data_IF_385445192679
#
_entry.id   IF_385445192679
#
_cell.length_a   1.000
_cell.length_b   1.000
_cell.length_c   1.000
_cell.angle_alpha   90.00
_cell.angle_beta   90.00
_cell.angle_gamma   90.00
#
_symmetry.space_group_name_H-M   'P 1'
#
loop_
_entity.id
_entity.type
_entity.pdbx_description
1 polymer ?
#
# COMPACT_ATOMS: atom_id res chain seq x y z
N UNK A 1 21.91 18.15 -4.05
CA UNK A 1 23.43 17.76 -3.58
C UNK A 1 22.87 17.87 -1.80
N UNK A 2 23.12 16.55 -0.73
CA UNK A 2 22.98 16.76 0.21
C UNK A 2 22.64 15.18 0.85
N UNK A 3 23.64 14.62 1.25
CA UNK A 3 23.94 12.98 1.80
C UNK A 3 23.04 13.50 3.37
N UNK A 4 22.18 12.89 3.61
CA UNK A 4 21.44 12.90 5.20
C UNK A 4 21.65 11.27 5.50
N UNK A 5 22.27 10.95 6.57
CA UNK A 5 22.04 9.56 7.21
C UNK A 5 20.82 9.19 8.38
N UNK A 6 20.40 8.19 8.63
CA UNK A 6 19.25 8.11 9.33
C UNK A 6 18.99 6.65 9.74
N UNK A 7 19.24 6.59 10.91
CA UNK A 7 19.56 5.44 11.44
C UNK A 7 18.01 4.86 12.22
N UNK A 8 18.30 3.48 11.63
CA UNK A 8 16.92 2.32 11.70
C UNK A 8 17.24 1.58 13.46
N UNK A 9 15.85 1.42 14.22
CA UNK A 9 15.63 0.77 14.85
C UNK A 9 14.40 -0.45 14.75
N UNK A 10 14.64 -1.73 15.04
CA UNK A 10 14.31 -2.92 14.79
C UNK A 10 12.87 -3.16 15.72
N UNK A 11 11.92 -3.29 15.93
CA UNK A 11 11.04 -4.26 17.01
C UNK A 11 11.67 -5.97 17.48
N UNK A 12 11.58 -5.93 19.05
CA UNK A 12 11.71 -7.40 18.99
C UNK A 12 10.22 -8.07 18.53
N UNK A 13 10.24 -9.32 18.02
CA UNK A 13 9.18 -10.16 18.21
C UNK A 13 9.80 -11.54 19.03
N UNK A 14 8.98 -11.84 19.56
CA UNK A 14 8.90 -12.89 20.35
C UNK A 14 8.20 -14.16 20.44
N UNK A 15 8.60 -15.40 19.29
CA UNK A 15 8.42 -16.67 19.53
C UNK A 15 6.79 -16.95 17.94
N UNK A 16 6.82 -18.23 17.64
CA UNK A 16 7.84 -19.82 17.77
C UNK A 16 7.68 -20.12 16.82
N UNK A 17 8.19 -21.09 16.43
CA UNK A 17 7.26 -22.84 15.77
C UNK A 17 8.46 -23.63 15.45
N UNK A 18 9.42 -24.45 14.96
CA UNK A 18 9.37 -25.61 14.55
C UNK A 18 10.70 -26.40 14.71
N UNK A 19 11.60 -26.47 15.48
CA UNK A 19 12.69 -27.10 15.61
C UNK A 19 13.09 -27.64 17.31
N UNK A 20 12.09 -27.74 18.02
CA UNK A 20 12.49 -27.39 20.43
C UNK A 20 12.81 -28.90 20.50
N UNK A 21 13.07 -30.12 19.98
CA UNK A 21 13.12 -31.48 20.18
C UNK A 21 14.54 -31.70 20.60
N UNK A 22 15.29 -30.83 19.69
CA UNK A 22 17.01 -31.90 19.76
C UNK A 22 17.59 -30.81 20.77
N UNK A 23 17.56 -29.88 21.70
CA UNK A 23 18.21 -29.52 22.01
C UNK A 23 17.89 -29.29 23.57
N UNK A 24 17.42 -30.45 23.91
CA UNK A 24 16.93 -30.39 25.64
C UNK A 24 18.14 -30.95 26.42
N UNK A 25 18.95 -29.61 26.81
CA UNK A 25 19.70 -29.48 28.30
C UNK A 25 20.89 -28.11 28.71
N UNK A 26 20.00 -27.30 28.12
CA UNK A 26 20.81 -26.02 28.38
C UNK A 26 19.92 -25.48 29.65
N UNK A 27 20.59 -25.05 30.69
CA UNK A 27 20.57 -25.53 32.13
C UNK A 27 20.15 -23.70 32.29
N UNK A 28 19.22 -23.90 33.28
CA UNK A 28 18.41 -22.23 33.54
C UNK A 28 19.42 -21.12 33.80
N UNK A 29 19.81 -20.25 32.83
CA UNK A 29 20.47 -19.09 33.12
C UNK A 29 20.61 -18.14 32.08
N UNK A 30 20.98 -18.52 31.05
CA UNK A 30 21.06 -17.65 29.93
C UNK A 30 20.55 -18.97 28.60
N UNK A 31 20.09 -17.84 27.86
CA UNK A 31 19.49 -18.50 26.33
C UNK A 31 20.73 -18.25 25.58
N UNK A 32 21.88 -19.59 25.03
CA UNK A 32 22.87 -19.50 24.29
C UNK A 32 22.66 -19.09 23.04
N UNK A 33 21.63 -19.43 22.47
CA UNK A 33 20.72 -18.77 20.69
C UNK A 33 20.98 -17.09 21.32
N UNK A 34 20.38 -17.02 21.93
CA UNK A 34 20.15 -15.07 22.58
C UNK A 34 21.58 -14.66 22.53
N UNK A 35 22.62 -15.13 23.02
CA UNK A 35 23.98 -14.95 23.34
C UNK A 35 24.50 -14.93 22.53
N UNK A 36 24.44 -16.02 21.27
CA UNK A 36 25.25 -16.09 20.36
C UNK A 36 24.84 -15.12 18.94
N UNK A 37 23.89 -14.81 18.99
CA UNK A 37 23.27 -13.74 18.35
C UNK A 37 23.86 -12.40 18.50
N UNK A 38 23.72 -12.47 19.61
CA UNK A 38 24.03 -10.94 20.19
C UNK A 38 26.00 -10.78 19.82
N UNK A 39 26.68 -11.91 20.35
CA UNK A 39 28.09 -11.79 19.80
C UNK A 39 28.23 -11.59 18.62
N UNK A 40 27.53 -12.23 17.38
CA UNK A 40 27.01 -11.70 16.01
C UNK A 40 27.07 -10.64 15.81
N UNK A 41 25.96 -10.36 16.25
CA UNK A 41 25.56 -8.41 15.81
C UNK A 41 26.49 -7.65 16.27
N UNK A 42 26.93 -7.76 17.52
CA UNK A 42 27.89 -6.86 17.70
C UNK A 42 29.52 -7.15 17.14
N UNK A 43 29.79 -8.55 16.68
CA UNK A 43 30.93 -8.29 15.22
C UNK A 43 30.74 -7.77 14.19
N UNK A 44 29.26 -7.57 13.55
CA UNK A 44 29.38 -7.36 12.40
C UNK A 44 29.27 -5.86 12.29
N UNK A 45 28.25 -5.31 13.47
CA UNK A 45 28.65 -4.02 13.84
C UNK A 45 30.24 -3.26 14.03
N UNK A 46 30.70 -3.84 15.11
CA UNK A 46 32.50 -3.30 14.90
C UNK A 46 33.04 -3.80 13.65
N UNK A 47 32.86 -4.31 12.66
CA UNK A 47 32.72 -4.78 11.16
C UNK A 47 32.87 -3.74 11.02
N UNK A 48 31.52 -2.85 10.70
CA UNK A 48 31.17 -2.60 9.64
C UNK A 48 30.41 -2.52 8.68
N UNK A 49 29.34 -3.64 8.77
CA UNK A 49 28.53 -4.91 8.50
C UNK A 49 27.50 -4.21 8.75
N UNK A 50 26.88 -3.53 9.81
CA UNK A 50 25.65 -3.15 10.49
C UNK A 50 25.64 -1.65 9.94
N UNK A 51 26.14 -1.41 9.16
CA UNK A 51 26.35 0.35 8.37
C UNK A 51 25.06 1.14 7.74
N UNK A 52 24.63 2.20 7.83
CA UNK A 52 24.32 2.75 7.28
C UNK A 52 24.45 2.31 5.66
N UNK A 53 23.16 2.18 5.34
CA UNK A 53 22.93 1.45 3.84
C UNK A 53 22.51 2.77 3.20
N UNK A 54 23.29 3.02 1.84
CA UNK A 54 23.15 4.27 1.36
C UNK A 54 21.36 4.33 0.33
N UNK A 55 20.88 5.26 0.43
CA UNK A 55 19.54 5.22 -0.07
C UNK A 55 19.05 6.03 -1.02
N UNK A 56 18.57 5.19 -1.86
CA UNK A 56 18.25 5.39 -3.45
C UNK A 56 16.81 5.87 -3.76
N UNK A 57 16.38 6.88 -4.50
CA UNK A 57 15.05 6.99 -4.89
C UNK A 57 14.37 6.15 -6.14
N UNK A 58 13.60 5.25 -5.92
CA UNK A 58 13.03 4.55 -7.22
C UNK A 58 11.98 4.81 -7.34
N UNK A 59 11.71 4.61 -8.91
CA UNK A 59 10.03 4.54 -9.90
C UNK A 59 9.27 3.47 -8.98
N UNK A 60 8.36 3.57 -8.71
CA UNK A 60 7.43 2.35 -7.87
C UNK A 60 7.16 1.56 -8.84
N UNK A 61 7.22 1.01 -9.58
CA UNK A 61 7.71 -0.11 -10.82
C UNK A 61 8.82 -0.99 -10.40
N UNK A 62 10.10 0.10 -10.11
CA UNK A 62 11.32 -0.56 -9.65
C UNK A 62 11.87 -1.06 -7.92
N UNK A 63 10.42 -0.87 -7.28
CA UNK A 63 10.01 -0.57 -5.81
C UNK A 63 10.52 -1.97 -5.03
N UNK A 64 9.52 -3.16 -6.10
CA UNK A 64 10.00 -4.59 -5.64
C UNK A 64 10.54 -4.86 -5.17
N UNK A 65 10.77 -6.36 -4.42
CA UNK A 65 11.73 -6.79 -3.67
C UNK A 65 12.64 -5.99 -2.42
N UNK A 66 12.47 -4.29 -2.80
CA UNK A 66 13.51 -3.63 -1.96
C UNK A 66 13.18 -3.48 -0.69
N UNK A 67 13.60 -2.67 0.51
CA UNK A 67 13.14 -2.24 1.67
C UNK A 67 12.86 -1.04 1.87
N UNK A 68 11.91 -0.77 2.97
CA UNK A 68 11.61 1.21 2.64
C UNK A 68 12.80 1.86 3.62
N UNK A 69 13.15 2.87 3.21
CA UNK A 69 14.00 3.76 4.09
C UNK A 69 13.50 4.89 5.40
N UNK A 70 12.39 5.15 4.66
CA UNK A 70 11.22 5.82 6.31
C UNK A 70 9.83 5.15 5.70
N UNK A 71 9.12 5.81 6.59
CA UNK A 71 7.62 5.21 6.63
C UNK A 71 7.04 6.31 5.04
N UNK A 72 6.20 5.38 4.33
CA UNK A 72 5.54 5.85 3.34
C UNK A 72 4.16 6.33 3.62
N UNK A 73 3.52 7.27 3.74
CA UNK A 73 1.95 7.84 4.15
C UNK A 73 1.71 8.24 2.15
N UNK A 74 0.24 7.60 2.37
CA UNK A 74 -0.82 8.18 1.63
C UNK A 74 -0.79 9.66 1.33
N UNK A 75 -0.90 9.93 -0.01
CA UNK A 75 -0.67 11.46 -0.18
C UNK A 75 -2.21 11.76 -0.93
N UNK A 76 -3.07 10.89 -1.57
CA UNK A 76 -4.10 11.01 -1.15
C UNK A 76 -5.02 10.14 -0.20
N UNK A 77 -6.34 10.19 -0.59
CA UNK A 77 -7.48 9.22 -0.13
C UNK A 77 -7.81 8.55 -1.72
N UNK A 78 -8.40 7.62 -1.05
CA UNK A 78 -8.67 6.24 -1.76
C UNK A 78 -9.80 5.48 -1.53
N UNK A 79 -11.10 5.50 -2.01
CA UNK A 79 -11.67 6.62 -3.22
C UNK A 79 -10.59 8.05 -2.63
N UNK A 80 -10.62 8.92 -3.72
CA UNK A 80 -10.66 10.42 -3.65
C UNK A 80 -11.66 11.06 -3.63
N UNK A 81 -13.05 10.40 -3.66
CA UNK A 81 -14.61 11.40 -3.61
C UNK A 81 -15.61 10.08 -3.13
N UNK A 82 -16.53 10.46 -3.16
CA UNK A 82 -17.44 9.89 -2.90
C UNK A 82 -18.52 8.72 -3.64
N UNK A 83 -17.91 7.59 -3.50
CA UNK A 83 -18.07 6.51 -4.94
C UNK A 83 -19.40 6.00 -5.00
N UNK A 84 -20.11 5.37 -6.14
CA UNK A 84 -20.86 4.32 -5.72
C UNK A 84 -20.53 2.98 -5.59
N UNK A 85 -21.45 2.44 -4.86
CA UNK A 85 -20.69 1.08 -4.49
C UNK A 85 -21.57 0.12 -5.35
N UNK A 86 -22.40 0.08 -6.02
CA UNK A 86 -23.37 -0.81 -6.59
C UNK A 86 -24.03 0.36 -8.13
N UNK A 87 -23.97 -0.26 -8.93
CA UNK A 87 -24.39 0.14 -10.39
C UNK A 87 -26.06 0.10 -10.19
N UNK A 88 -27.04 1.31 -10.48
CA UNK A 88 -27.98 1.68 -10.26
C UNK A 88 -28.42 3.38 -10.39
N UNK A 89 -29.29 3.91 -9.56
CA UNK A 89 -29.45 5.16 -9.34
C UNK A 89 -29.02 5.80 -7.89
N UNK A 90 -28.09 7.06 -8.05
CA UNK A 90 -27.91 7.93 -6.91
C UNK A 90 -28.59 8.54 -6.59
N UNK A 91 -29.79 8.32 -5.56
CA UNK A 91 -30.52 9.56 -5.20
C UNK A 91 -30.47 10.11 -3.80
N UNK A 92 -31.32 11.45 -2.97
CA UNK A 92 -31.26 11.67 -1.68
C UNK A 92 -32.49 10.70 -1.19
N UNK A 93 -32.01 9.89 0.30
CA UNK A 93 -32.62 8.53 0.64
C UNK A 93 -33.69 8.82 0.88
N UNK A 94 -34.12 10.21 1.19
CA UNK A 94 -35.41 10.44 1.98
C UNK A 94 -36.64 10.36 0.88
N UNK A 95 -36.36 10.79 -0.70
CA UNK A 95 -37.25 10.65 -1.69
C UNK A 95 -37.38 9.17 -1.83
N UNK A 96 -36.69 8.01 -1.45
CA UNK A 96 -37.06 6.84 -1.32
C UNK A 96 -38.15 6.13 -0.26
N UNK A 97 -38.33 6.88 0.84
CA UNK A 97 -38.95 6.58 2.15
C UNK A 97 -40.48 6.16 1.89
N UNK A 98 -40.60 4.68 2.55
CA UNK A 98 -41.78 4.08 2.18
C UNK A 98 -41.46 2.87 0.85
N UNK A 99 -40.37 3.17 0.58
CA UNK A 99 -41.04 3.01 -1.32
C UNK A 99 -40.79 1.18 -1.20
N UNK A 100 -41.55 0.70 -1.19
CA UNK A 100 -41.77 -1.22 -1.50
C UNK A 100 -42.06 -1.60 -2.73
N UNK A 101 -42.68 -2.86 -2.56
CA UNK A 101 -42.36 -3.66 -4.18
C UNK A 101 -43.86 -3.38 -4.32
N UNK A 102 -44.78 -3.26 -3.61
CA UNK A 102 -45.95 -3.12 -3.39
C UNK A 102 -46.91 -1.77 -3.57
N UNK A 103 -45.96 -0.95 -3.50
CA UNK A 103 -45.79 0.82 -3.42
C UNK A 103 -44.55 1.70 -3.52
N UNK A 104 -44.45 1.56 -5.01
CA UNK A 104 -43.29 1.82 -5.63
C UNK A 104 -43.51 3.50 -5.51
N UNK A 105 -42.05 4.15 -5.29
CA UNK A 105 -42.27 5.36 -5.40
C UNK A 105 -41.44 5.83 -6.78
N UNK A 106 -42.35 6.85 -7.48
CA UNK A 106 -41.71 7.60 -8.80
C UNK A 106 -40.94 8.78 -8.47
N UNK A 107 -39.46 8.70 -8.87
CA UNK A 107 -38.44 9.68 -9.17
C UNK A 107 -38.57 10.15 -10.16
N UNK A 108 -38.66 11.58 -11.12
CA UNK A 108 -38.40 12.43 -12.45
C UNK A 108 -37.15 12.68 -11.99
N UNK A 109 -36.46 12.78 -13.24
CA UNK A 109 -35.32 12.81 -14.00
C UNK A 109 -34.38 13.84 -13.76
N UNK A 110 -35.02 14.54 -12.30
CA UNK A 110 -33.81 15.94 -11.74
C UNK A 110 -33.82 15.45 -10.45
N UNK A 111 -34.44 13.99 -9.74
CA UNK A 111 -34.47 13.54 -8.22
C UNK A 111 -33.14 12.63 -8.95
N UNK A 112 -32.72 12.01 -9.50
CA UNK A 112 -31.24 10.63 -9.47
C UNK A 112 -31.00 11.41 -10.69
N UNK A 113 -29.30 10.43 -10.24
CA UNK A 113 -28.26 10.41 -11.43
C UNK A 113 -28.19 9.14 -12.00
N UNK A 114 -27.80 8.07 -12.91
CA UNK A 114 -27.57 7.17 -13.12
C UNK A 114 -26.12 6.96 -12.79
N UNK A 115 -25.68 5.66 -12.12
CA UNK A 115 -24.47 5.48 -11.84
C UNK A 115 -24.09 4.12 -12.19
N UNK A 116 -22.71 4.01 -12.20
CA UNK A 116 -22.09 2.33 -11.97
C UNK A 116 -21.00 2.48 -11.07
N UNK A 117 -20.75 1.57 -10.61
CA UNK A 117 -19.65 0.84 -9.63
C UNK A 117 -18.59 1.89 -9.86
N UNK A 118 -18.36 3.01 -9.17
CA UNK A 118 -17.57 3.48 -8.79
C UNK A 118 -17.16 4.88 -9.24
N UNK A 119 -18.61 5.17 -9.90
CA UNK A 119 -19.09 6.39 -10.31
C UNK A 119 -18.82 7.60 -9.41
N UNK A 120 -18.98 9.00 -9.69
CA UNK A 120 -18.25 9.88 -8.19
C UNK A 120 -20.18 10.25 -8.27
N UNK A 121 -20.62 10.37 -6.72
CA UNK A 121 -20.98 10.57 -6.54
C UNK A 121 -21.62 12.59 -6.21
N UNK A 122 -22.78 13.06 -6.82
CA UNK A 122 -22.92 14.32 -7.46
C UNK A 122 -23.78 14.79 -5.92
N UNK A 123 -23.73 16.52 -5.73
CA UNK A 123 -24.10 17.18 -4.40
C UNK A 123 -25.54 16.76 -4.43
N UNK A 124 -26.18 16.24 -3.29
CA UNK A 124 -27.32 16.09 -3.16
C UNK A 124 -27.93 14.97 -3.41
N UNK A 125 -27.01 13.14 -3.95
CA UNK A 125 -27.20 12.34 -3.32
C UNK A 125 -26.33 12.00 -2.05
N UNK A 126 -26.94 10.94 -1.31
CA UNK A 126 -26.73 10.31 -0.50
C UNK A 126 -26.83 8.78 -0.36
N UNK A 127 -27.49 8.60 -1.61
CA UNK A 127 -27.23 6.74 -1.23
C UNK A 127 -27.95 6.38 -2.70
N UNK A 128 -27.40 4.91 -3.32
CA UNK A 128 -27.46 4.52 -4.09
C UNK A 128 -28.29 3.21 -4.10
N UNK A 129 -29.75 3.71 -4.90
CA UNK A 129 -30.48 1.95 -5.07
C UNK A 129 -29.88 1.20 -6.22
N UNK A 130 -29.93 0.08 -6.31
CA UNK A 130 -29.39 -0.66 -6.78
C UNK A 130 -30.18 -0.74 -7.93
N UNK A 131 -29.51 -1.52 -9.05
CA UNK A 131 -30.55 -1.13 -10.53
C UNK A 131 -31.69 -2.40 -10.40
N UNK A 132 -31.16 -3.51 -9.73
CA UNK A 132 -32.63 -4.48 -9.42
C UNK A 132 -34.11 -3.81 -9.41
N UNK A 133 -33.80 -2.61 -8.37
CA UNK A 133 -34.89 -2.21 -7.90
C UNK A 133 -35.28 -0.65 -8.24
N UNK A 134 -34.57 -0.49 -9.40
CA UNK A 134 -35.28 0.53 -10.07
C UNK A 134 -35.98 0.09 -12.10
N UNK A 135 -36.94 0.89 -12.01
CA UNK A 135 -37.78 0.42 -13.51
C UNK A 135 -37.23 1.95 -13.81
N UNK A 136 -36.97 1.99 -15.23
CA UNK A 136 -36.97 3.38 -16.10
C UNK A 136 -38.52 3.24 -16.92
N UNK A 137 -39.22 4.31 -16.84
CA UNK A 137 -40.11 4.58 -17.37
C UNK A 137 -39.78 5.34 -19.07
N UNK A 138 -40.52 5.52 -20.13
CA UNK A 138 -40.57 5.99 -21.38
C UNK A 138 -40.30 7.59 -21.13
N UNK A 139 -40.94 7.97 -20.37
CA UNK A 139 -40.63 9.20 -20.05
C UNK A 139 -39.08 9.91 -19.22
N UNK A 140 -38.24 8.70 -18.85
CA UNK A 140 -37.19 9.17 -18.39
C UNK A 140 -37.25 9.33 -16.81
N UNK A 141 -38.52 8.91 -16.23
CA UNK A 141 -38.73 8.84 -15.07
C UNK A 141 -38.39 7.53 -13.74
N UNK A 142 -38.01 7.05 -13.06
CA UNK A 142 -37.81 5.65 -12.52
C UNK A 142 -38.62 5.23 -11.75
N UNK A 143 -39.23 3.94 -11.33
CA UNK A 143 -40.19 3.38 -10.21
C UNK A 143 -39.48 2.84 -9.18
N UNK A 144 -39.10 3.20 -8.24
CA UNK A 144 -38.18 2.77 -7.15
C UNK A 144 -39.01 1.63 -6.33
N UNK A 145 -38.52 0.51 -6.33
CA UNK A 145 -39.30 -0.44 -5.37
C UNK A 145 -38.60 -1.05 -4.07
N UNK A 146 -37.74 -0.63 -3.27
CA UNK A 146 -37.26 -0.88 -2.19
C UNK A 146 -36.36 0.74 -2.09
N UNK A 147 -36.73 0.83 -0.43
CA UNK A 147 -36.06 2.59 0.40
C UNK A 147 -35.08 2.13 0.47
N UNK A 148 -34.01 3.46 0.56
CA UNK A 148 -32.71 3.22 1.24
C UNK A 148 -32.35 3.84 2.54
N UNK A 149 -31.09 3.54 3.17
CA UNK A 149 -31.05 4.78 3.91
C UNK A 149 -29.70 5.99 4.13
N UNK A 150 -29.68 6.91 4.31
CA UNK A 150 -28.56 7.89 3.67
C UNK A 150 -26.57 6.97 4.17
N UNK A 151 -26.09 7.19 3.28
CA UNK A 151 -24.96 6.65 3.18
C UNK A 151 -25.03 5.13 2.70
N UNK A 152 -25.73 4.29 2.48
CA UNK A 152 -26.24 3.08 1.78
C UNK A 152 -25.71 2.91 0.70
N UNK A 153 -24.55 2.05 0.63
CA UNK A 153 -24.18 1.63 -1.40
C UNK A 153 -23.28 2.81 -1.66
N UNK A 154 -22.78 3.66 -0.91
CA UNK A 154 -21.44 4.80 -0.87
C UNK A 154 -20.57 4.28 -0.18
N UNK A 155 -19.43 4.33 -1.33
CA UNK A 155 -17.88 4.55 -0.40
C UNK A 155 -17.54 5.88 -0.03
N UNK A 156 -16.88 5.52 1.41
CA UNK A 156 -16.79 6.88 1.74
C UNK A 156 -15.10 7.34 1.19
N UNK A 157 -14.80 8.88 1.15
CA UNK A 157 -13.71 9.17 1.07
C UNK A 157 -12.63 9.13 1.73
N UNK A 158 -11.64 7.73 0.96
CA UNK A 158 -10.54 7.55 1.90
C UNK A 158 -11.26 5.77 3.05
N UNK A 159 -11.83 5.16 2.98
CA UNK A 159 -12.49 3.98 3.18
C UNK A 159 -11.52 3.15 3.13
N UNK A 160 -10.51 2.95 1.51
CA UNK A 160 -9.62 1.93 1.82
C UNK A 160 -8.00 2.53 1.88
N UNK A 161 -8.08 3.74 2.01
CA UNK A 161 -6.69 4.64 2.17
C UNK A 161 -6.79 6.28 2.55
N UNK A 162 -6.75 6.19 3.56
CA UNK A 162 -7.00 8.10 4.39
C UNK A 162 -5.69 8.71 3.67
N UNK A 163 -5.56 9.86 3.00
CA UNK A 163 -4.65 10.41 3.30
C UNK A 163 -3.58 11.17 4.47
N UNK A 164 -2.68 10.78 4.59
CA UNK A 164 -1.42 10.97 5.44
C UNK A 164 -1.35 9.66 6.19
N UNK A 165 -2.36 8.64 6.14
CA UNK A 165 -1.78 7.37 6.96
C UNK A 165 -0.92 6.40 6.45
N UNK A 166 -0.27 5.93 7.46
CA UNK A 166 0.81 5.21 6.80
C UNK A 166 0.48 3.67 6.64
N UNK A 167 1.17 3.72 5.37
CA UNK A 167 0.78 2.72 3.49
C UNK A 167 1.87 1.93 4.22
N UNK A 168 3.40 2.18 4.43
CA UNK A 168 4.49 1.12 4.63
C UNK A 168 5.13 1.32 5.80
N UNK A 169 5.14 0.91 7.11
CA UNK A 169 6.66 1.42 7.87
C UNK A 169 8.00 1.09 6.83
N UNK A 170 9.06 1.99 8.24
CA UNK A 170 10.17 1.79 8.11
C UNK A 170 10.65 0.34 8.13
N UNK A 171 11.82 -0.23 7.32
CA UNK A 171 12.44 -1.47 7.52
C UNK A 171 11.62 -2.36 6.66
N UNK A 172 10.30 -2.33 6.04
CA UNK A 172 9.62 -3.10 5.25
C UNK A 172 10.02 -3.44 3.66
N UNK A 173 9.93 -4.63 3.47
CA UNK A 173 10.18 -5.27 2.27
C UNK A 173 8.92 -5.34 1.24
N UNK A 174 8.96 -4.49 0.33
CA UNK A 174 8.20 -4.28 -0.85
C UNK A 174 8.09 -5.67 -1.32
N UNK A 175 6.21 -5.79 -1.36
CA UNK A 175 6.12 -6.97 -1.82
C UNK A 175 5.61 -6.50 -2.93
N UNK A 176 5.00 -7.77 -4.16
CA UNK A 176 4.13 -7.19 -5.33
C UNK A 176 3.13 -6.03 -5.28
N UNK A 177 2.35 -6.85 -3.84
CA UNK A 177 1.11 -5.93 -2.90
C UNK A 177 1.21 -4.72 -2.86
N UNK A 178 2.33 -4.63 -2.40
CA UNK A 178 2.59 -3.05 -1.68
C UNK A 178 2.81 -1.75 -2.67
N UNK A 179 3.58 -2.42 -3.94
CA UNK A 179 3.70 -1.88 -5.26
C UNK A 179 2.54 -1.65 -5.62
N UNK A 180 1.19 -2.24 -5.38
CA UNK A 180 -0.01 -1.33 -5.76
C UNK A 180 -0.13 -0.79 -4.63
N UNK A 181 -0.46 -0.87 -3.46
CA UNK A 181 -0.63 -0.06 -2.39
C UNK A 181 -0.24 1.14 -3.06
N UNK A 182 1.12 1.52 -2.87
CA UNK A 182 1.93 2.61 -3.57
C UNK A 182 1.27 3.61 -4.49
N UNK A 183 1.16 2.54 -5.71
CA UNK A 183 0.68 3.25 -6.63
C UNK A 183 -0.44 4.03 -5.99
N UNK A 184 -1.58 3.30 -5.66
CA UNK A 184 -3.16 4.13 -5.45
C UNK A 184 -2.86 5.02 -3.86
N UNK A 185 -1.80 4.88 -3.51
CA UNK A 185 -1.98 6.11 -2.49
C UNK A 185 -1.12 7.26 -3.17
N UNK A 186 -0.87 7.58 -4.49
CA UNK A 186 -0.07 8.21 -4.69
C UNK A 186 1.28 8.35 -5.38
N UNK A 187 1.85 7.42 -4.93
CA UNK A 187 3.48 7.60 -5.18
C UNK A 187 3.75 6.84 -6.73
N UNK A 188 4.19 7.72 -7.29
CA UNK A 188 5.12 7.42 -8.75
C UNK A 188 6.43 7.24 -8.87
N UNK A 189 7.37 7.53 -7.73
CA UNK A 189 8.56 7.65 -7.20
C UNK A 189 8.26 7.58 -5.38
N UNK A 190 8.12 6.77 -5.01
CA UNK A 190 8.10 6.10 -3.90
C UNK A 190 9.67 6.87 -3.36
N UNK A 191 9.47 7.53 -1.96
CA UNK A 191 10.94 7.83 -1.65
C UNK A 191 11.56 6.37 -0.39
N UNK A 192 13.29 6.55 -0.76
CA UNK A 192 13.87 5.48 -1.03
C UNK A 192 13.88 4.28 -0.36
N UNK A 193 14.64 3.58 -1.55
CA UNK A 193 15.21 2.31 -1.01
C UNK A 193 16.22 2.17 -0.68
N UNK A 194 16.97 1.61 0.93
CA UNK A 194 18.20 1.07 0.61
C UNK A 194 18.65 0.10 -0.17
N UNK A 195 19.53 0.31 -0.86
CA UNK A 195 20.44 -0.47 -1.47
C UNK A 195 20.65 -1.30 -0.81
N UNK A 196 20.40 -2.53 -1.07
CA UNK A 196 20.93 -3.91 -0.07
C UNK A 196 21.95 -3.82 -0.24
N UNK A 197 23.32 -3.89 1.24
CA UNK A 197 24.52 -3.59 0.92
C UNK A 197 25.39 -4.25 -0.23
N UNK A 198 26.07 -3.07 -0.85
CA UNK A 198 26.42 -3.45 -2.29
C UNK A 198 27.41 -4.65 -1.97
N UNK A 199 28.06 -4.73 -0.69
CA UNK A 199 28.81 -5.76 -0.54
C UNK A 199 28.65 -7.12 -0.38
N UNK A 200 27.02 -7.70 -0.76
CA UNK A 200 26.29 -8.59 -0.56
C UNK A 200 26.36 -9.28 -2.16
N UNK A 201 25.86 -8.07 -2.98
CA UNK A 201 25.81 -8.27 -4.49
C UNK A 201 26.36 -8.40 -5.36
N UNK A 202 27.79 -8.50 -5.04
CA UNK A 202 28.68 -8.41 -5.74
C UNK A 202 29.74 -9.48 -5.68
N UNK A 203 29.33 -10.80 -4.87
CA UNK A 203 30.07 -11.65 -4.63
C UNK A 203 29.34 -12.95 -6.02
N UNK A 204 28.13 -12.93 -6.52
CA UNK A 204 27.75 -14.17 -6.79
C UNK A 204 28.20 -14.10 -8.61
N UNK A 205 29.04 -13.14 -9.42
CA UNK A 205 29.20 -13.03 -10.63
C UNK A 205 30.73 -13.05 -10.64
N UNK A 206 31.23 -14.37 -10.88
CA UNK A 206 32.14 -15.30 -11.99
C UNK A 206 33.51 -13.91 -11.69
N UNK A 207 35.06 -14.37 -10.72
CA UNK A 207 36.12 -14.07 -11.22
C UNK A 207 36.74 -14.84 -12.22
N UNK A 208 37.13 -13.95 -13.59
CA UNK A 208 38.25 -14.25 -14.49
C UNK A 208 38.25 -13.18 -14.97
N UNK A 209 39.87 -12.64 -15.28
CA UNK A 209 40.42 -11.87 -16.14
C UNK A 209 41.44 -10.69 -15.02
N UNK A 210 42.09 -10.97 -14.26
CA UNK A 210 43.42 -9.79 -14.54
C UNK A 210 44.04 -9.59 -15.29
N UNK A 211 44.75 -9.06 -16.22
CA UNK A 211 45.86 -8.30 -16.88
C UNK A 211 45.22 -6.78 -17.54
N UNK A 212 45.91 -5.86 -17.50
CA UNK A 212 47.60 -5.60 -16.70
C UNK A 212 47.84 -4.25 -16.76
N UNK A 213 48.81 -3.58 -15.87
CA UNK A 213 48.55 -2.14 -15.82
C UNK A 213 49.08 -1.88 -17.79
N UNK A 214 48.92 -0.08 -18.53
CA UNK A 214 49.60 0.12 -19.24
C UNK A 214 49.04 1.50 -19.15
N UNK A 215 49.81 2.52 -18.85
CA UNK A 215 49.86 4.11 -19.37
C UNK A 215 49.73 4.13 -20.54
N UNK A 216 48.89 4.92 -21.06
CA UNK A 216 50.18 5.67 -22.41
C UNK A 216 48.88 6.89 -22.43
N UNK A 217 49.77 8.15 -23.36
CA UNK A 217 49.32 9.61 -23.46
C UNK A 217 48.46 9.05 -24.72
N UNK A 218 47.37 10.33 -25.08
CA UNK A 218 47.52 11.27 -26.09
C UNK A 218 46.57 9.78 -27.31
N UNK A 219 45.40 10.92 -28.49
CA UNK A 219 45.49 12.43 -28.82
C UNK A 219 44.32 12.14 -29.30
N UNK A 220 43.47 13.34 -30.17
CA UNK A 220 42.22 13.62 -31.39
C UNK A 220 41.77 12.89 -31.60
N UNK A 221 40.25 12.76 -31.57
CA UNK A 221 39.42 13.40 -32.90
C UNK A 221 38.03 13.56 -31.32
#
# INVERSE_FOLDING_TARGET
>A
MGVHRVPMTWPRVDTPIDDVQAAHDYAVGADPVAEAFGAWMRTCTRAGWVAAVDVEVVGVGAAGGRVTAEPVRARWSVPAYRAAAMDGVAVQAADTDNATPRKPVRLLPMDFDLVDTGDLMLSGRDAVIMREHVRLAGDGSAEIDASVTPGRHVRSVGEDIQAGKLVLPVGHRIRPVDVAALAAAGHTIPRPAPACCGRCANRGRGAAGRRGAGARRGTRY
#
